data_IF_569053972728
#
_entry.id   IF_569053972728
#
_cell.length_a   1.000
_cell.length_b   1.000
_cell.length_c   1.000
_cell.angle_alpha   90.00
_cell.angle_beta   90.00
_cell.angle_gamma   90.00
#
_symmetry.space_group_name_H-M   'P 1'
#
loop_
_entity.id
_entity.type
_entity.pdbx_description
1 polymer ?
#
# COMPACT_ATOMS: atom_id res chain seq x y z
N UNK A 1 -3.75 -10.24 -17.90
CA UNK A 1 -4.91 -10.16 -17.31
C UNK A 1 -4.82 -8.39 -15.94
N UNK A 2 -6.52 -7.79 -15.74
CA UNK A 2 -6.32 -7.01 -14.69
C UNK A 2 -6.15 -7.51 -13.46
N UNK A 3 -5.27 -7.24 -12.68
CA UNK A 3 -5.24 -7.62 -11.24
C UNK A 3 -6.08 -7.20 -10.32
N UNK A 4 -6.61 -7.70 -9.11
CA UNK A 4 -7.36 -7.02 -8.46
C UNK A 4 -6.97 -5.42 -7.96
N UNK A 5 -5.93 -5.01 -8.02
CA UNK A 5 -5.37 -3.93 -7.14
C UNK A 5 -5.51 -3.08 -8.87
N UNK A 6 -5.39 -3.15 -10.09
CA UNK A 6 -5.95 -2.75 -11.31
C UNK A 6 -7.42 -2.29 -10.89
N UNK A 7 -8.17 -3.12 -10.80
CA UNK A 7 -9.69 -3.23 -10.83
C UNK A 7 -10.12 -2.03 -9.62
N UNK A 8 -9.51 -2.03 -8.08
CA UNK A 8 -9.35 -0.85 -7.59
C UNK A 8 -8.97 0.29 -7.32
N UNK A 9 -7.72 0.31 -8.25
CA UNK A 9 -7.24 1.84 -8.76
C UNK A 9 -8.37 2.13 -10.29
N UNK A 10 -8.79 1.60 -10.94
CA UNK A 10 -9.78 1.94 -11.71
C UNK A 10 -11.49 2.08 -11.31
N UNK A 11 -11.67 1.47 -9.78
CA UNK A 11 -13.02 1.97 -9.90
C UNK A 11 -13.71 0.98 -10.23
N UNK A 12 -13.40 -0.27 -10.33
CA UNK A 12 -14.05 -1.28 -11.04
C UNK A 12 -14.81 -1.98 -9.50
N UNK A 13 -13.91 -2.10 -8.45
CA UNK A 13 -14.00 -2.47 -7.22
C UNK A 13 -13.84 -1.51 -6.23
N UNK A 14 -14.30 -2.20 -5.08
CA UNK A 14 -14.49 -1.09 -4.25
C UNK A 14 -13.07 -1.29 -2.97
N UNK A 15 -12.72 -0.10 -2.37
CA UNK A 15 -11.90 -0.37 -1.21
C UNK A 15 -11.76 0.97 -0.45
N UNK A 16 -11.71 0.49 1.16
CA UNK A 16 -11.17 1.48 2.09
C UNK A 16 -10.13 2.19 1.51
N UNK A 17 -9.90 3.51 1.17
CA UNK A 17 -9.09 4.29 0.64
C UNK A 17 -8.18 5.27 1.74
N UNK A 18 -7.00 5.35 2.30
CA UNK A 18 -6.45 5.85 3.27
C UNK A 18 -5.29 7.19 2.67
N UNK A 19 -4.93 6.88 1.63
CA UNK A 19 -4.02 8.05 1.06
C UNK A 19 -3.96 7.65 -0.40
N UNK A 20 -4.35 9.00 -1.59
CA UNK A 20 -4.34 8.55 -3.18
C UNK A 20 -3.62 9.57 -3.84
N UNK A 21 -2.68 9.54 -4.69
CA UNK A 21 -2.18 10.38 -5.36
C UNK A 21 -1.90 10.32 -7.04
N UNK A 22 -1.27 11.18 -7.87
CA UNK A 22 -0.97 10.40 -9.36
C UNK A 22 -0.06 9.61 -9.41
N UNK A 23 1.04 8.35 -8.12
CA UNK A 23 1.41 7.41 -8.17
C UNK A 23 0.97 6.46 -7.34
N UNK A 24 0.45 6.54 -6.31
CA UNK A 24 0.44 5.69 -5.91
C UNK A 24 -1.49 5.19 -4.95
N UNK A 25 -1.73 4.29 -4.85
CA UNK A 25 -3.02 4.49 -3.91
C UNK A 25 -2.14 3.57 -2.29
N UNK A 26 -2.90 3.85 -1.66
CA UNK A 26 -2.97 3.13 -0.45
C UNK A 26 -4.51 2.76 0.49
N UNK A 27 -4.44 1.53 0.63
CA UNK A 27 -6.21 1.24 0.78
C UNK A 27 -5.56 0.82 2.02
N UNK A 28 -6.98 -0.31 2.67
CA UNK A 28 -6.52 -0.62 3.87
C UNK A 28 -6.76 -2.97 3.56
N UNK A 29 -5.94 -3.33 3.99
CA UNK A 29 -5.87 -4.90 3.49
C UNK A 29 -7.06 -5.26 4.00
N UNK A 30 -8.07 -6.03 3.22
CA UNK A 30 -9.35 -6.78 3.59
C UNK A 30 -9.11 -7.92 4.63
N UNK A 31 -8.04 -8.41 5.13
CA UNK A 31 -7.16 -9.60 6.02
C UNK A 31 -6.25 -9.10 7.34
N UNK A 32 -6.47 -7.58 7.73
CA UNK A 32 -5.54 -7.11 8.32
C UNK A 32 -4.89 -8.19 9.64
N UNK A 33 -3.67 -8.31 10.12
CA UNK A 33 -2.94 -8.54 10.31
C UNK A 33 -2.09 -7.49 12.11
N UNK A 34 -2.22 -6.61 11.95
CA UNK A 34 -2.00 -5.73 12.79
C UNK A 34 -3.37 -4.60 13.03
N UNK A 35 -3.53 -3.45 13.82
CA UNK A 35 -4.34 -2.17 13.47
C UNK A 35 -4.53 -1.68 12.58
N UNK A 36 -3.06 -1.10 11.94
CA UNK A 36 -2.87 -0.55 11.00
C UNK A 36 -2.32 -2.02 10.46
N UNK A 37 -3.22 -2.16 9.16
CA UNK A 37 -2.64 -2.79 7.76
C UNK A 37 -3.09 -2.22 6.83
N UNK A 38 -2.02 -1.47 6.08
CA UNK A 38 -2.21 -0.53 4.52
C UNK A 38 -1.51 -1.71 3.49
N UNK A 39 -1.73 -1.67 2.76
CA UNK A 39 -1.22 -1.84 1.50
C UNK A 39 -0.87 -0.47 0.98
N UNK A 40 0.33 -0.01 0.21
CA UNK A 40 0.87 0.76 -0.48
C UNK A 40 1.17 0.18 -1.93
N UNK A 41 0.27 0.97 -2.89
CA UNK A 41 0.33 0.10 -4.25
C UNK A 41 0.76 1.08 -5.18
N UNK A 42 1.63 1.08 -6.45
CA UNK A 42 2.13 1.66 -7.25
C UNK A 42 0.59 1.92 -8.75
N UNK A 43 0.42 3.29 -9.22
CA UNK A 43 -0.54 2.85 -10.17
C UNK A 43 0.33 2.53 -11.32
N UNK A 44 1.30 2.42 -11.65
CA UNK A 44 1.82 1.87 -12.82
C UNK A 44 2.21 0.70 -12.32
N UNK A 45 1.96 -0.31 -13.22
CA UNK A 45 1.64 -1.46 -12.82
C UNK A 45 2.97 -2.26 -12.91
N UNK A 46 3.72 -3.05 -11.72
CA UNK A 46 4.73 -3.64 -12.05
C UNK A 46 3.85 -4.92 -11.24
N UNK A 47 5.07 -6.03 -11.30
CA UNK A 47 5.00 -7.80 -11.10
C UNK A 47 5.38 -7.13 -9.66
N UNK A 48 6.38 -7.54 -9.36
CA UNK A 48 7.41 -7.97 -7.82
C UNK A 48 8.64 -7.03 -7.69
N UNK A 49 9.09 -7.31 -5.92
CA UNK A 49 9.99 -6.39 -6.28
C UNK A 49 11.01 -6.33 -6.98
N UNK A 50 11.47 -7.76 -7.49
CA UNK A 50 13.06 -7.99 -8.26
C UNK A 50 12.51 -7.06 -9.60
N UNK A 51 11.77 -7.53 -10.78
CA UNK A 51 11.37 -6.77 -12.02
C UNK A 51 11.65 -5.15 -11.54
N UNK A 52 10.95 -4.56 -11.07
CA UNK A 52 10.74 -3.13 -10.30
C UNK A 52 11.68 -2.30 -10.61
N UNK A 53 11.49 -1.27 -11.29
CA UNK A 53 12.54 -0.16 -11.44
C UNK A 53 12.98 0.34 -10.24
N UNK A 54 14.21 0.92 -10.36
CA UNK A 54 14.43 1.55 -9.19
C UNK A 54 13.87 2.63 -8.58
N UNK A 55 13.67 3.54 -9.57
CA UNK A 55 12.20 4.59 -9.20
C UNK A 55 11.52 4.75 -8.96
N UNK A 56 10.61 3.76 -8.60
CA UNK A 56 9.15 2.86 -8.43
C UNK A 56 9.49 2.97 -7.32
N UNK A 57 10.29 2.07 -7.09
CA UNK A 57 10.89 1.48 -5.38
C UNK A 57 11.48 2.70 -4.51
N UNK A 58 12.45 3.59 -4.95
CA UNK A 58 12.60 4.90 -4.44
C UNK A 58 11.25 5.75 -3.93
N UNK A 59 10.08 5.78 -4.97
CA UNK A 59 9.07 6.07 -4.68
C UNK A 59 8.40 6.05 -3.48
N UNK A 60 8.01 4.48 -3.53
CA UNK A 60 7.56 3.96 -2.19
C UNK A 60 7.63 3.70 -1.47
N UNK A 61 9.35 4.11 -1.33
CA UNK A 61 9.89 3.78 0.30
C UNK A 61 9.74 5.74 0.49
N UNK A 62 9.28 6.65 -0.03
CA UNK A 62 8.81 8.01 0.06
C UNK A 62 7.86 7.99 0.43
N UNK A 63 6.93 6.96 -0.33
CA UNK A 63 5.25 7.20 0.18
C UNK A 63 5.36 6.34 1.50
N UNK A 64 5.65 5.34 2.06
CA UNK A 64 5.88 5.00 3.18
C UNK A 64 6.36 5.79 4.17
N UNK A 65 7.56 6.76 3.96
CA UNK A 65 7.55 8.03 5.20
C UNK A 65 6.62 8.80 5.44
N UNK A 66 5.49 9.30 3.85
CA UNK A 66 4.27 10.33 4.09
C UNK A 66 2.84 9.28 4.76
N UNK A 67 2.97 8.21 4.67
CA UNK A 67 2.22 7.38 5.33
C UNK A 67 2.22 7.15 6.82
N UNK A 68 3.56 7.28 7.17
CA UNK A 68 4.29 6.65 8.72
C UNK A 68 3.75 8.36 9.45
N UNK A 69 4.21 9.32 8.91
CA UNK A 69 3.91 10.83 9.14
C UNK A 69 2.65 11.13 9.23
N UNK A 70 1.81 10.62 8.42
CA UNK A 70 -0.15 11.06 8.58
C UNK A 70 -0.52 10.05 9.48
N UNK A 71 0.21 9.30 10.15
CA UNK A 71 -0.12 8.08 11.11
C UNK A 71 0.17 8.64 12.54
N UNK A 72 1.45 9.74 12.43
CA UNK A 72 1.83 10.27 13.66
C UNK A 72 2.95 9.10 14.33
N UNK A 73 3.07 7.85 13.30
CA UNK A 73 4.27 6.67 14.06
C UNK A 73 5.47 6.90 13.21
N UNK A 74 6.11 7.46 12.93
CA UNK A 74 7.63 7.81 12.20
C UNK A 74 8.48 6.54 12.91
N UNK A 75 8.26 6.02 14.08
CA UNK A 75 9.39 5.25 14.84
C UNK A 75 8.36 4.02 14.89
N UNK A 76 7.28 3.77 14.86
CA UNK A 76 6.58 2.64 14.61
C UNK A 76 5.47 2.19 13.70
N UNK A 77 6.42 1.22 13.05
CA UNK A 77 5.82 0.33 12.14
C UNK A 77 6.92 -0.48 11.33
N UNK A 78 6.21 -1.49 10.32
CA UNK A 78 6.89 -2.72 9.74
C UNK A 78 6.59 -2.36 8.37
N UNK A 79 7.27 -2.51 7.50
CA UNK A 79 7.66 -2.34 5.87
C UNK A 79 7.90 -4.04 5.45
N UNK A 80 6.88 -4.73 4.92
CA UNK A 80 7.03 -6.20 4.12
C UNK A 80 6.67 -6.11 2.49
N UNK A 81 7.89 -6.76 2.18
CA UNK A 81 7.55 -6.82 0.81
C UNK A 81 7.64 -8.33 0.53
N UNK A 82 6.63 -8.55 -0.21
CA UNK A 82 6.71 -10.34 -0.84
C UNK A 82 7.13 -10.18 -2.25
N UNK A 83 8.36 -11.12 -2.16
CA UNK A 83 8.49 -11.11 -3.99
C UNK A 83 8.61 -13.01 -4.44
N UNK A 84 7.49 -13.47 -5.23
CA UNK A 84 7.06 -14.67 -5.70
C UNK A 84 6.85 -15.73 -4.06
N UNK A 85 7.42 -15.49 -3.14
CA UNK A 85 6.98 -16.51 -1.96
C UNK A 85 6.03 -15.21 -1.32
N UNK A 86 5.13 -15.95 -0.75
CA UNK A 86 3.86 -15.35 0.24
C UNK A 86 3.75 -14.09 -0.68
N UNK A 87 3.65 -13.84 -2.13
CA UNK A 87 3.07 -12.50 -2.75
C UNK A 87 2.04 -13.35 -3.96
N UNK A 88 0.50 -13.22 -2.92
CA UNK A 88 -1.02 -13.13 -3.77
C UNK A 88 -1.11 -12.89 -4.97
N UNK A 89 -1.14 -11.64 -4.98
CA UNK A 89 -1.09 -10.67 -6.39
C UNK A 89 -0.05 -9.86 -6.51
N UNK A 90 0.10 -11.05 -8.49
CA UNK A 90 0.96 -10.19 -9.07
C UNK A 90 0.95 -8.71 -9.89
N UNK A 91 0.96 -8.01 -8.62
CA UNK A 91 1.00 -6.16 -8.40
C UNK A 91 2.06 -5.91 -7.28
N UNK A 92 3.15 -5.74 -7.28
CA UNK A 92 3.92 -5.16 -6.62
C UNK A 92 3.06 -4.24 -5.45
N UNK A 93 3.44 -4.67 -4.08
CA UNK A 93 2.52 -3.79 -3.23
C UNK A 93 3.35 -3.41 -1.65
N UNK A 94 3.39 -3.39 -0.97
CA UNK A 94 4.46 -2.75 0.46
C UNK A 94 3.12 -3.10 1.38
N UNK A 95 3.20 -3.61 1.93
CA UNK A 95 2.20 -3.94 3.52
C UNK A 95 3.28 -3.00 4.83
N UNK A 96 2.22 -2.48 4.87
CA UNK A 96 2.76 -1.44 6.11
C UNK A 96 1.77 -2.02 7.09
N UNK A 97 2.14 -1.92 7.95
CA UNK A 97 2.07 -2.86 9.61
C UNK A 97 2.33 -1.78 10.60
N UNK A 98 1.34 -1.65 11.65
CA UNK A 98 1.78 -1.14 13.12
C UNK A 98 0.48 -1.70 13.84
N UNK A 99 0.88 -1.49 15.07
CA UNK A 99 -0.49 -1.69 16.34
C UNK A 99 -0.97 -0.43 16.98
N UNK A 100 -0.26 0.94 16.46
CA UNK A 100 -0.53 2.00 16.71
C UNK A 100 -1.03 2.73 15.52
N UNK A 101 -1.36 4.09 15.66
CA UNK A 101 -2.14 5.26 14.82
C UNK A 101 -3.16 4.98 14.06
N UNK A 102 -4.09 3.68 14.68
CA UNK A 102 -5.43 3.58 13.94
C UNK A 102 -6.33 4.63 14.10
N UNK A 103 -5.98 5.18 15.02
CA UNK A 103 -7.14 6.78 15.62
C UNK A 103 -7.08 7.80 14.53
N UNK A 104 -5.90 7.71 13.65
CA UNK A 104 -5.64 8.29 12.03
C UNK A 104 -5.79 8.22 11.31
N UNK A 105 -6.73 7.01 11.42
CA UNK A 105 -7.05 6.30 9.75
C UNK A 105 -8.72 6.86 9.59
N UNK A 106 -8.13 8.34 8.59
CA UNK A 106 -9.27 8.57 8.02
C UNK A 106 -9.12 8.48 6.43
N UNK A 107 -10.21 7.51 6.24
CA UNK A 107 -10.57 7.25 5.16
C UNK A 107 -11.14 8.44 3.81
N UNK A 108 -10.79 8.17 2.43
CA UNK A 108 -11.47 8.98 1.68
C UNK A 108 -12.78 8.87 1.21
N UNK A 109 -13.84 9.49 1.07
CA UNK A 109 -15.40 9.16 0.81
C UNK A 109 -14.98 9.56 -0.91
N UNK A 110 -15.12 8.42 -1.26
CA UNK A 110 -14.88 8.32 -2.41
C UNK A 110 -16.00 7.18 -3.24
#
# INVERSE_FOLDING_TARGET
MSTVFERIINRELPAKIFHEDNEVIVIADHRPRAEVHLLIIPKEVSHNFYETDSEILTMLDNKVKIIAEKLGIVDHFQVIINNGYCQEIDHLHYHFLSDRGAENLHWLNR
#
